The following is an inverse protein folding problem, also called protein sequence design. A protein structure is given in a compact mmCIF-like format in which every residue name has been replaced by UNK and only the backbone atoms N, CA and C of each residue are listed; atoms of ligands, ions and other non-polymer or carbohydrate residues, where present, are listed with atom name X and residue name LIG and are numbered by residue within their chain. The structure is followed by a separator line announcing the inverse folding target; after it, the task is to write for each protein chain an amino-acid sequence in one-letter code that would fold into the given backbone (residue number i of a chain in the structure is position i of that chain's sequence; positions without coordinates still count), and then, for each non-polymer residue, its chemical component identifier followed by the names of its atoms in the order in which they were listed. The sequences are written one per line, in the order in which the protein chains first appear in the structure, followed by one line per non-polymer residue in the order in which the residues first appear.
data_IF_666186179163
#
_entry.id   IF_666186179163
#
_cell.length_a   1.000
_cell.length_b   1.000
_cell.length_c   1.000
_cell.angle_alpha   90.00
_cell.angle_beta   90.00
_cell.angle_gamma   90.00
#
_symmetry.space_group_name_H-M   'P 1'
#
loop_
_entity.id
_entity.type
_entity.pdbx_description
1 polymer ?
#
# COMPACT_ATOMS: atom_id res chain seq x y z
N UNK A 1 -60.81 31.41 -35.35
CA UNK A 1 -62.08 30.36 -35.89
C UNK A 1 -61.78 29.32 -34.99
N UNK A 2 -62.33 29.44 -33.40
CA UNK A 2 -63.77 29.02 -33.49
C UNK A 2 -64.11 27.49 -33.43
N UNK A 3 -64.58 26.93 -31.63
CA UNK A 3 -65.43 26.24 -31.83
C UNK A 3 -65.24 24.54 -31.97
N UNK A 4 -65.22 23.87 -31.01
CA UNK A 4 -66.28 23.78 -29.63
C UNK A 4 -65.78 22.17 -28.99
N UNK A 5 -66.28 21.92 -27.71
CA UNK A 5 -66.52 21.33 -26.40
C UNK A 5 -67.92 20.50 -27.08
N UNK A 6 -67.54 19.07 -26.67
CA UNK A 6 -68.50 18.83 -26.05
C UNK A 6 -68.90 17.47 -25.08
N UNK A 7 -69.64 17.53 -23.73
CA UNK A 7 -69.38 16.88 -22.39
C UNK A 7 -70.34 15.76 -23.11
N UNK A 8 -70.61 14.54 -22.09
CA UNK A 8 -71.28 13.75 -21.64
C UNK A 8 -71.05 12.64 -20.92
N UNK A 9 -70.69 12.45 -19.40
CA UNK A 9 -71.52 12.68 -18.46
C UNK A 9 -71.77 11.01 -18.49
N UNK A 10 -71.48 9.84 -17.40
CA UNK A 10 -71.96 9.23 -16.30
C UNK A 10 -72.31 7.96 -17.04
N UNK A 11 -71.61 6.72 -15.92
CA UNK A 11 -72.69 6.09 -14.80
C UNK A 11 -71.46 5.08 -13.82
N UNK A 12 -72.03 5.08 -13.03
CA UNK A 12 -71.38 4.47 -11.57
C UNK A 12 -71.74 2.78 -12.16
N UNK A 13 -70.80 1.78 -11.90
CA UNK A 13 -70.72 1.15 -11.24
C UNK A 13 -69.55 0.22 -10.38
N UNK A 14 -70.12 0.25 -8.85
CA UNK A 14 -69.32 0.30 -8.10
C UNK A 14 -69.55 -1.96 -8.28
N UNK A 15 -68.13 -2.09 -8.10
CA UNK A 15 -67.52 -3.63 -8.12
C UNK A 15 -66.53 -3.55 -7.03
N UNK A 16 -66.82 -4.30 -5.52
CA UNK A 16 -66.14 -4.90 -4.29
C UNK A 16 -65.02 -5.25 -4.71
N UNK A 17 -64.00 -4.71 -4.52
CA UNK A 17 -62.34 -5.40 -4.29
C UNK A 17 -62.66 -6.36 -2.62
N UNK A 18 -62.36 -7.30 -3.18
CA UNK A 18 -62.18 -8.74 -2.22
C UNK A 18 -60.68 -8.18 -1.49
N UNK A 19 -59.90 -7.83 -0.91
CA UNK A 19 -58.91 -7.83 0.32
C UNK A 19 -58.70 -9.46 -0.06
N UNK A 20 -57.69 -10.34 -1.12
CA UNK A 20 -56.86 -11.16 -0.71
C UNK A 20 -56.09 -11.09 0.25
N UNK A 21 -56.13 -11.85 1.39
CA UNK A 21 -55.11 -11.51 2.80
C UNK A 21 -54.23 -12.59 2.39
N UNK A 22 -53.04 -12.10 1.96
CA UNK A 22 -51.85 -12.68 2.05
C UNK A 22 -51.33 -13.24 2.59
N UNK A 23 -51.09 -14.77 3.00
CA UNK A 23 -50.57 -15.65 4.15
C UNK A 23 -49.30 -15.46 3.70
N UNK A 24 -48.59 -14.86 4.52
CA UNK A 24 -46.96 -14.59 5.17
C UNK A 24 -46.49 -15.88 5.58
N UNK A 25 -45.85 -16.46 4.61
CA UNK A 25 -44.78 -16.68 4.39
C UNK A 25 -44.09 -17.31 5.86
N UNK A 26 -43.97 -18.05 6.68
CA UNK A 26 -43.71 -18.34 8.27
C UNK A 26 -42.56 -19.12 8.61
N UNK A 27 -42.35 -19.31 7.07
CA UNK A 27 -41.08 -20.82 6.73
C UNK A 27 -39.48 -20.01 6.93
N UNK A 28 -39.25 -18.71 6.81
CA UNK A 28 -37.72 -18.66 6.64
C UNK A 28 -37.63 -18.45 8.12
N UNK A 29 -37.94 -18.32 9.15
CA UNK A 29 -37.62 -17.94 10.86
C UNK A 29 -36.99 -19.15 11.73
N UNK A 30 -37.92 -20.04 11.09
CA UNK A 30 -37.62 -21.50 11.79
C UNK A 30 -36.56 -22.18 10.89
N UNK A 31 -36.15 -22.02 9.42
CA UNK A 31 -34.96 -22.40 9.10
C UNK A 31 -33.40 -21.72 9.74
N UNK A 32 -33.89 -20.14 9.60
CA UNK A 32 -32.97 -20.07 10.31
C UNK A 32 -32.22 -19.95 12.02
N UNK A 33 -33.55 -20.18 13.06
CA UNK A 33 -32.81 -20.91 14.06
C UNK A 33 -32.59 -22.15 14.16
N UNK A 34 -32.89 -23.31 13.18
CA UNK A 34 -32.41 -24.61 12.86
C UNK A 34 -31.04 -24.28 12.57
N UNK A 35 -30.69 -23.33 11.75
CA UNK A 35 -29.17 -22.96 11.66
C UNK A 35 -28.36 -23.22 12.46
N UNK A 36 -29.06 -21.84 13.61
CA UNK A 36 -28.17 -21.56 14.54
C UNK A 36 -27.90 -22.69 15.31
N UNK A 37 -28.77 -23.50 16.05
CA UNK A 37 -28.88 -24.52 16.99
C UNK A 37 -27.69 -25.46 16.08
N UNK A 38 -27.51 -25.72 14.73
CA UNK A 38 -26.65 -26.58 14.20
C UNK A 38 -25.07 -26.10 14.43
N UNK A 39 -25.23 -24.85 14.25
CA UNK A 39 -23.71 -24.32 14.47
C UNK A 39 -23.25 -24.06 15.60
N UNK A 40 -23.74 -24.16 16.74
CA UNK A 40 -23.72 -24.14 18.29
C UNK A 40 -23.29 -25.28 18.52
N UNK A 41 -24.36 -26.81 17.99
CA UNK A 41 -23.71 -28.20 18.35
C UNK A 41 -22.56 -28.45 17.83
N UNK A 42 -22.00 -27.98 16.31
CA UNK A 42 -20.46 -28.13 15.76
C UNK A 42 -19.60 -27.47 16.56
N UNK A 43 -19.89 -26.47 16.80
CA UNK A 43 -18.72 -25.85 17.67
C UNK A 43 -18.82 -26.37 19.43
N UNK A 44 -19.44 -26.75 19.59
CA UNK A 44 -19.70 -27.81 21.13
C UNK A 44 -18.88 -28.82 20.84
N UNK A 45 -19.03 -29.54 19.88
CA UNK A 45 -18.57 -30.71 19.44
C UNK A 45 -17.01 -30.46 19.22
N UNK A 46 -16.27 -30.01 18.46
CA UNK A 46 -14.99 -29.45 17.79
C UNK A 46 -14.57 -29.28 19.72
N UNK A 47 -15.07 -28.50 20.16
CA UNK A 47 -14.23 -27.96 21.63
C UNK A 47 -14.22 -29.03 22.41
N UNK A 48 -14.93 -30.19 22.48
CA UNK A 48 -14.92 -31.27 23.53
C UNK A 48 -13.91 -32.43 22.81
N UNK A 49 -13.80 -32.11 21.72
CA UNK A 49 -12.86 -33.56 21.08
C UNK A 49 -11.00 -32.57 20.99
N UNK A 50 -10.90 -31.21 21.16
CA UNK A 50 -9.87 -30.97 21.72
C UNK A 50 -9.43 -30.94 23.48
N UNK A 51 -10.09 -31.57 23.92
CA UNK A 51 -9.78 -31.87 25.38
C UNK A 51 -9.66 -33.17 25.46
N UNK A 52 -9.37 -34.00 24.87
CA UNK A 52 -9.54 -35.58 25.13
C UNK A 52 -8.13 -36.19 24.06
N UNK A 53 -7.40 -35.64 24.22
CA UNK A 53 -5.78 -36.41 24.58
C UNK A 53 -5.40 -36.79 25.62
N UNK A 54 -4.84 -37.90 25.35
CA UNK A 54 -4.38 -39.01 26.73
C UNK A 54 -3.00 -38.47 26.92
N UNK A 55 -3.46 -38.20 27.99
CA UNK A 55 -1.59 -38.02 28.55
C UNK A 55 -1.24 -38.69 29.18
N UNK A 56 -0.13 -39.43 28.23
CA UNK A 56 1.04 -40.61 27.87
C UNK A 56 2.62 -39.59 28.86
N UNK A 57 2.59 -40.30 30.03
CA UNK A 57 3.84 -39.86 30.79
C UNK A 57 4.75 -39.28 30.56
N UNK A 58 4.93 -37.89 31.31
CA UNK A 58 6.56 -37.43 31.74
C UNK A 58 7.44 -38.99 31.58
N UNK A 59 8.58 -38.81 31.53
CA UNK A 59 9.47 -39.31 31.72
C UNK A 59 10.49 -38.33 32.25
N UNK A 60 11.36 -38.31 33.03
CA UNK A 60 11.93 -36.74 32.95
C UNK A 60 13.29 -37.03 32.29
N UNK A 61 12.97 -35.13 31.69
CA UNK A 61 14.19 -34.86 30.87
C UNK A 61 15.65 -35.21 31.58
N UNK A 62 16.14 -36.12 32.16
CA UNK A 62 17.52 -36.16 32.46
C UNK A 62 18.67 -36.76 32.13
N UNK A 63 18.77 -36.88 30.11
CA UNK A 63 19.76 -37.63 29.70
C UNK A 63 19.92 -36.90 28.38
N UNK A 64 20.25 -36.17 27.77
CA UNK A 64 20.62 -35.73 26.39
C UNK A 64 21.16 -34.31 26.62
N UNK A 65 22.26 -33.80 27.38
CA UNK A 65 22.67 -32.94 27.49
C UNK A 65 24.43 -33.26 27.52
N UNK A 66 25.03 -34.11 25.89
CA UNK A 66 25.78 -34.33 25.51
C UNK A 66 25.76 -35.03 23.94
N UNK A 67 26.21 -33.56 22.80
CA UNK A 67 26.51 -33.56 22.10
C UNK A 67 25.44 -32.66 20.55
N UNK A 68 26.06 -31.52 21.45
CA UNK A 68 26.17 -30.49 19.87
C UNK A 68 27.60 -29.70 19.53
N UNK A 69 28.01 -29.44 18.69
CA UNK A 69 28.88 -29.19 18.78
C UNK A 69 28.94 -27.09 18.81
N UNK A 70 29.33 -26.51 19.54
CA UNK A 70 29.03 -25.42 19.85
C UNK A 70 29.67 -24.82 17.74
N UNK A 71 28.31 -24.37 17.89
CA UNK A 71 27.94 -23.30 16.68
C UNK A 71 28.10 -21.95 17.25
N UNK A 72 29.23 -21.37 16.96
CA UNK A 72 29.88 -20.21 17.05
C UNK A 72 28.88 -19.47 16.67
N UNK A 73 27.74 -18.69 17.45
CA UNK A 73 27.17 -17.66 16.91
C UNK A 73 28.36 -16.28 16.64
N UNK A 74 28.21 -16.75 15.23
CA UNK A 74 29.06 -15.16 14.91
C UNK A 74 27.44 -14.34 15.07
N UNK A 75 28.45 -12.89 15.67
CA UNK A 75 27.67 -12.23 16.07
C UNK A 75 27.12 -11.32 14.72
N UNK A 76 26.16 -10.90 14.25
CA UNK A 76 26.01 -10.35 12.57
C UNK A 76 27.14 -9.47 12.19
N UNK A 77 27.90 -9.84 11.17
CA UNK A 77 28.79 -8.79 10.88
C UNK A 77 28.29 -7.61 10.77
N UNK A 78 28.87 -6.04 11.59
CA UNK A 78 28.53 -5.36 11.41
C UNK A 78 28.50 -4.47 9.89
N UNK A 79 27.85 -3.71 9.63
CA UNK A 79 27.78 -3.67 8.35
C UNK A 79 29.09 -2.84 8.21
N UNK A 80 29.77 -2.62 6.81
CA UNK A 80 30.96 -1.95 6.79
C UNK A 80 30.74 -0.53 6.70
N UNK A 81 31.71 0.39 7.62
CA UNK A 81 31.68 1.51 7.71
C UNK A 81 31.51 2.50 6.47
N UNK A 82 29.96 3.15 6.99
CA UNK A 82 29.83 3.98 5.54
C UNK A 82 30.33 5.25 5.79
N UNK A 83 31.30 5.26 4.44
CA UNK A 83 32.00 6.20 4.16
C UNK A 83 31.58 7.58 3.63
N UNK A 84 31.08 8.68 4.47
CA UNK A 84 30.20 9.22 4.33
C UNK A 84 30.63 9.92 2.82
N UNK A 85 29.80 10.12 2.02
CA UNK A 85 29.96 10.51 0.16
C UNK A 85 30.14 11.90 1.30
N UNK A 86 30.96 12.92 0.48
CA UNK A 86 31.11 14.34 1.04
C UNK A 86 29.58 15.33 0.47
N UNK A 87 28.97 15.86 1.60
CA UNK A 87 27.87 16.25 1.80
C UNK A 87 27.41 17.22 0.46
N UNK A 88 26.32 17.03 -0.42
CA UNK A 88 26.08 17.52 -1.04
C UNK A 88 26.59 18.69 -1.54
N UNK A 89 27.37 19.04 -2.64
CA UNK A 89 27.54 20.25 -2.56
C UNK A 89 26.80 21.43 -3.37
N UNK A 90 27.04 22.72 -2.52
CA UNK A 90 26.04 23.40 -2.54
C UNK A 90 25.90 24.03 -4.00
N UNK A 91 25.18 23.41 -4.39
CA UNK A 91 24.97 24.04 -6.25
C UNK A 91 22.96 24.07 -6.43
N UNK A 92 22.16 24.52 -7.18
CA UNK A 92 21.27 24.34 -7.39
C UNK A 92 20.77 23.36 -7.95
N UNK A 93 19.79 22.97 -7.56
CA UNK A 93 18.91 21.62 -8.12
C UNK A 93 18.60 22.00 -9.17
N UNK A 94 19.09 20.90 -10.28
CA UNK A 94 18.45 21.03 -11.57
C UNK A 94 17.41 20.29 -12.14
N UNK A 95 17.23 19.73 -13.24
CA UNK A 95 15.95 18.85 -13.98
C UNK A 95 16.65 17.09 -14.62
N UNK A 96 17.90 17.83 -14.72
CA UNK A 96 19.27 16.63 -15.24
C UNK A 96 19.43 15.73 -13.80
N UNK A 97 19.07 16.36 -12.38
CA UNK A 97 19.78 15.52 -11.33
C UNK A 97 19.56 14.40 -11.05
N UNK A 98 20.47 13.54 -10.85
CA UNK A 98 19.72 11.94 -11.00
C UNK A 98 18.72 11.48 -9.82
N UNK A 99 18.78 12.23 -8.65
CA UNK A 99 17.80 12.10 -7.98
C UNK A 99 16.27 12.80 -8.12
N UNK A 100 16.34 13.65 -9.53
CA UNK A 100 15.13 14.44 -10.05
C UNK A 100 14.39 13.39 -11.19
N UNK A 101 15.11 12.49 -11.59
CA UNK A 101 14.70 11.77 -12.45
C UNK A 101 12.98 11.37 -12.13
N UNK A 102 11.97 12.10 -13.28
CA UNK A 102 10.52 11.49 -13.03
C UNK A 102 10.52 10.38 -14.02
N UNK A 103 9.86 9.34 -13.50
CA UNK A 103 9.57 7.89 -14.32
C UNK A 103 7.60 7.79 -13.54
N UNK A 104 7.06 7.69 -14.36
CA UNK A 104 5.84 7.61 -14.00
C UNK A 104 5.10 7.20 -15.32
N UNK A 105 3.83 7.06 -15.53
CA UNK A 105 3.09 6.69 -17.05
C UNK A 105 3.38 7.23 -18.13
N UNK A 106 3.59 8.31 -18.15
CA UNK A 106 4.08 9.48 -19.16
C UNK A 106 5.49 9.65 -19.05
N UNK A 107 6.37 9.31 -18.59
CA UNK A 107 7.95 9.45 -18.64
C UNK A 107 8.49 7.99 -17.98
N UNK A 108 8.72 7.17 -18.61
CA UNK A 108 9.38 5.93 -18.04
C UNK A 108 10.87 5.75 -18.30
N UNK A 109 11.29 4.53 -17.51
CA UNK A 109 12.03 4.75 -16.69
C UNK A 109 13.17 4.30 -18.47
N UNK A 110 14.24 5.28 -18.23
CA UNK A 110 14.78 4.91 -19.52
C UNK A 110 15.99 3.94 -19.68
N UNK A 111 15.90 3.58 -20.55
CA UNK A 111 16.84 2.06 -21.93
C UNK A 111 17.96 2.16 -20.56
N UNK A 112 18.06 1.19 -20.30
CA UNK A 112 19.67 0.50 -19.90
C UNK A 112 19.66 1.52 -18.20
N UNK A 113 19.05 1.72 -18.07
CA UNK A 113 19.07 2.50 -16.08
C UNK A 113 19.93 1.93 -15.53
N UNK A 114 20.91 1.99 -14.90
CA UNK A 114 21.52 1.18 -13.67
C UNK A 114 21.70 1.97 -12.46
N UNK A 115 21.86 1.24 -11.41
CA UNK A 115 22.57 2.09 -10.03
C UNK A 115 23.12 1.06 -9.53
N UNK A 116 23.72 1.48 -8.53
CA UNK A 116 24.78 0.84 -7.54
C UNK A 116 23.31 0.92 -6.33
N UNK A 117 23.16 -0.45 -5.89
CA UNK A 117 22.62 -1.32 -4.62
C UNK A 117 22.65 -1.82 -3.55
N UNK A 118 22.26 -0.84 -2.50
CA UNK A 118 22.78 -0.91 -1.08
C UNK A 118 21.11 -2.18 -0.80
N UNK A 119 22.14 -3.25 0.07
CA UNK A 119 21.42 -4.24 0.29
C UNK A 119 20.09 -4.09 1.52
N UNK A 120 19.51 -3.95 2.68
CA UNK A 120 18.68 -3.58 2.94
C UNK A 120 18.15 -5.35 3.99
N UNK A 121 17.88 -4.97 5.09
CA UNK A 121 17.27 -5.89 5.96
C UNK A 121 16.15 -6.44 4.81
N UNK A 122 15.58 -8.03 5.35
CA UNK A 122 14.49 -8.72 4.64
C UNK A 122 14.43 -8.90 2.89
N UNK A 123 15.60 -8.31 2.21
CA UNK A 123 15.44 -8.27 1.07
C UNK A 123 15.26 -7.60 0.33
N UNK A 124 15.42 -6.53 0.95
CA UNK A 124 14.97 -5.35 0.13
C UNK A 124 16.03 -4.51 -0.02
N UNK A 125 16.44 -3.66 -0.87
CA UNK A 125 17.27 -2.74 -1.35
C UNK A 125 16.75 -1.48 -2.12
N UNK A 126 17.63 -0.24 -1.84
CA UNK A 126 17.72 0.82 -2.10
C UNK A 126 19.03 1.41 -3.26
N UNK A 127 18.63 2.77 -4.23
CA UNK A 127 19.94 3.11 -4.02
C UNK A 127 21.12 3.69 -3.63
N UNK A 128 22.42 2.91 -3.66
CA UNK A 128 23.27 3.51 -2.59
C UNK A 128 23.30 4.46 -2.50
N UNK A 129 22.81 5.75 -3.19
CA UNK A 129 23.33 7.30 -2.64
C UNK A 129 21.87 7.70 -1.92
N UNK A 130 20.89 6.94 -2.12
CA UNK A 130 19.91 7.57 -1.06
C UNK A 130 19.88 6.84 0.47
N UNK A 131 20.81 5.97 1.00
CA UNK A 131 20.94 5.31 1.86
C UNK A 131 21.61 5.39 2.54
N UNK A 132 22.24 6.63 3.07
CA UNK A 132 23.02 6.91 4.01
C UNK A 132 21.42 8.32 4.48
N UNK A 133 20.90 9.06 3.57
CA UNK A 133 19.54 9.35 4.25
C UNK A 133 18.41 8.80 4.98
N UNK A 134 18.22 7.54 4.29
CA UNK A 134 17.47 6.52 4.38
C UNK A 134 17.43 6.52 6.00
N UNK A 135 18.94 5.80 6.33
CA UNK A 135 19.24 5.43 7.78
C UNK A 135 19.07 6.54 8.54
N UNK A 136 19.38 7.37 8.53
CA UNK A 136 18.97 8.82 9.04
C UNK A 136 17.59 8.85 9.81
N UNK A 137 16.60 8.57 8.72
CA UNK A 137 15.49 9.13 8.97
C UNK A 137 14.72 7.88 9.44
N UNK A 138 15.18 6.86 8.97
CA UNK A 138 14.43 5.26 9.54
C UNK A 138 15.08 5.43 11.29
N UNK A 139 16.00 5.80 11.48
CA UNK A 139 16.61 5.44 13.30
C UNK A 139 16.15 6.82 13.82
N UNK A 140 15.93 8.21 13.38
CA UNK A 140 15.36 9.40 13.48
C UNK A 140 14.18 8.96 14.13
N UNK A 141 13.12 8.44 13.34
CA UNK A 141 11.64 7.89 13.58
C UNK A 141 12.06 6.80 14.72
N UNK A 142 12.65 5.96 14.40
CA UNK A 142 12.83 5.04 15.66
C UNK A 142 13.17 5.82 17.29
N UNK A 143 14.01 6.26 17.20
CA UNK A 143 14.65 7.98 18.53
C UNK A 143 13.15 8.63 19.02
N UNK A 144 12.22 8.31 17.86
CA UNK A 144 10.86 9.30 18.20
C UNK A 144 10.18 8.89 19.20
N UNK A 145 11.00 6.87 19.30
CA UNK A 145 9.61 5.67 19.92
C UNK A 145 8.90 5.41 18.88
N UNK A 146 8.65 5.64 17.67
CA UNK A 146 7.94 5.16 16.43
C UNK A 146 8.56 3.20 15.83
N UNK A 147 8.08 2.44 15.08
CA UNK A 147 8.48 1.47 14.50
C UNK A 147 8.00 1.67 12.96
N UNK A 148 8.94 2.09 12.56
CA UNK A 148 8.72 2.27 10.62
C UNK A 148 9.43 1.21 10.24
N UNK A 149 8.58 -0.03 9.44
CA UNK A 149 9.38 -1.10 8.51
C UNK A 149 8.80 -0.29 7.09
N UNK A 150 10.34 -0.88 6.14
CA UNK A 150 10.26 -1.10 5.09
C UNK A 150 9.40 -2.35 4.54
N UNK A 151 8.28 -1.75 3.88
CA UNK A 151 7.44 -3.22 3.03
C UNK A 151 7.68 -3.68 1.37
N UNK A 152 8.09 -2.69 1.09
CA UNK A 152 8.62 -2.75 -0.56
C UNK A 152 9.84 -1.49 -0.55
N UNK A 153 10.67 -1.47 -1.85
CA UNK A 153 11.79 -1.13 -1.81
C UNK A 153 11.98 -1.40 -3.59
N UNK A 154 13.05 -1.45 -3.64
CA UNK A 154 13.37 -1.35 -5.18
C UNK A 154 12.82 -2.78 -5.48
N UNK A 155 12.19 -2.44 -7.22
CA UNK A 155 11.53 -3.87 -8.12
C UNK A 155 12.03 -3.76 -9.24
N UNK A 156 12.65 -5.03 -9.25
CA UNK A 156 12.81 -5.31 -11.03
C UNK A 156 11.87 -5.14 -11.42
N UNK A 157 11.79 -5.35 -12.59
CA UNK A 157 10.98 -5.33 -13.77
C UNK A 157 10.00 -6.52 -14.16
N UNK A 158 10.67 -8.01 -13.95
CA UNK A 158 9.70 -8.85 -13.78
C UNK A 158 8.45 -9.22 -12.32
N UNK A 159 9.33 -8.33 -11.14
CA UNK A 159 8.26 -8.07 -10.04
C UNK A 159 7.55 -7.37 -10.37
N UNK A 160 7.98 -6.01 -10.66
CA UNK A 160 6.27 -5.16 -11.28
C UNK A 160 5.62 -5.45 -12.03
N UNK A 161 6.03 -6.29 -13.00
CA UNK A 161 5.06 -6.82 -13.99
C UNK A 161 4.19 -8.04 -13.15
N UNK A 162 4.45 -8.58 -12.34
CA UNK A 162 3.63 -9.55 -11.75
C UNK A 162 3.08 -8.88 -10.84
N UNK A 163 3.25 -7.81 -10.09
CA UNK A 163 2.12 -6.95 -9.60
C UNK A 163 1.16 -6.19 -10.17
N UNK A 164 1.26 -5.75 -11.18
CA UNK A 164 0.27 -5.27 -11.94
C UNK A 164 -0.54 -5.90 -12.37
N UNK A 165 -0.06 -7.64 -13.37
CA UNK A 165 -0.60 -8.40 -13.52
C UNK A 165 -1.72 -8.96 -12.36
N UNK A 166 -1.65 -8.97 -11.24
CA UNK A 166 -2.18 -9.91 -10.12
C UNK A 166 -3.14 -8.43 -9.94
N UNK A 167 -2.92 -7.46 -9.73
CA UNK A 167 -4.07 -6.48 -9.78
C UNK A 167 -4.98 -6.10 -10.77
N UNK A 168 -4.76 -6.37 -12.65
CA UNK A 168 -5.51 -6.66 -12.98
C UNK A 168 -6.19 -7.75 -12.85
N UNK A 169 -5.31 -8.77 -12.82
CA UNK A 169 -6.60 -9.67 -13.09
C UNK A 169 -7.61 -9.70 -11.21
N UNK A 170 -7.38 -9.38 -10.46
CA UNK A 170 -8.28 -8.93 -9.23
C UNK A 170 -9.48 -8.14 -9.96
N UNK A 171 -8.97 -7.08 -10.27
CA UNK A 171 -10.22 -6.24 -11.09
C UNK A 171 -11.29 -7.32 -11.91
N UNK A 172 -10.59 -7.86 -13.06
CA UNK A 172 -11.20 -8.54 -13.75
C UNK A 172 -12.25 -9.18 -13.00
N UNK A 173 -12.12 -10.24 -12.16
CA UNK A 173 -12.65 -11.15 -10.85
C UNK A 173 -13.40 -9.99 -10.31
N UNK A 174 -13.47 -9.01 -9.81
CA UNK A 174 -14.34 -7.83 -9.30
C UNK A 174 -15.41 -7.40 -10.28
N UNK A 175 -15.50 -7.83 -11.72
CA UNK A 175 -15.96 -7.74 -12.33
C UNK A 175 -16.40 -6.51 -13.53
N UNK A 176 -15.32 -5.58 -13.40
CA UNK A 176 -14.65 -4.56 -14.60
C UNK A 176 -14.34 -5.10 -15.48
N UNK A 177 -14.25 -4.56 -17.05
CA UNK A 177 -14.25 -4.92 -18.32
C UNK A 177 -12.61 -4.74 -18.53
N UNK A 178 -12.11 -5.69 -19.02
CA UNK A 178 -10.80 -5.75 -19.26
C UNK A 178 -10.10 -4.08 -19.88
N UNK A 179 -10.14 -3.62 -20.17
CA UNK A 179 -9.88 -1.96 -20.77
C UNK A 179 -10.32 -0.93 -19.43
N UNK A 180 -11.02 -0.70 -18.26
CA UNK A 180 -11.35 -0.27 -17.37
C UNK A 180 -10.54 -1.29 -16.33
N UNK A 181 -10.45 -2.54 -16.29
CA UNK A 181 -9.33 -3.08 -15.36
C UNK A 181 -8.21 -2.30 -15.69
N UNK A 182 -7.59 -2.14 -16.81
CA UNK A 182 -6.49 -1.82 -16.97
C UNK A 182 -5.97 -0.43 -16.44
N UNK A 183 -7.34 0.61 -16.67
CA UNK A 183 -7.48 1.73 -16.68
C UNK A 183 -6.63 1.91 -15.13
N UNK A 184 -8.00 1.08 -14.14
CA UNK A 184 -7.85 1.16 -12.79
C UNK A 184 -6.43 0.69 -12.38
N UNK A 185 -6.10 -0.38 -12.65
CA UNK A 185 -4.77 -1.17 -12.22
C UNK A 185 -3.82 -0.16 -12.37
N UNK A 186 -3.72 0.93 -13.36
CA UNK A 186 -2.81 1.68 -13.71
C UNK A 186 -2.66 2.72 -12.72
N UNK A 187 -3.51 3.07 -12.15
CA UNK A 187 -4.06 4.27 -10.94
C UNK A 187 -3.31 3.92 -10.04
N UNK A 188 -3.26 2.38 -9.08
CA UNK A 188 -3.00 1.75 -7.96
C UNK A 188 -1.24 0.98 -8.06
N UNK A 189 -1.09 0.37 -9.48
CA UNK A 189 0.08 -0.15 -9.72
C UNK A 189 0.55 0.03 -10.72
N UNK A 190 1.61 0.83 -10.82
CA UNK A 190 2.15 1.82 -12.09
C UNK A 190 2.55 0.55 -13.15
N UNK A 191 2.21 0.59 -14.28
CA UNK A 191 2.79 -0.15 -15.41
C UNK A 191 4.50 -0.34 -15.41
N UNK A 192 5.00 -1.85 -15.58
CA UNK A 192 5.86 -2.14 -15.46
C UNK A 192 7.12 -0.88 -16.58
N UNK A 193 7.90 -0.69 -15.91
CA UNK A 193 8.32 0.30 -16.80
C UNK A 193 8.46 1.69 -16.67
N UNK A 194 7.69 1.81 -15.52
CA UNK A 194 6.66 3.79 -15.26
C UNK A 194 6.90 3.32 -13.65
N UNK A 195 7.08 2.24 -12.91
CA UNK A 195 6.98 2.33 -11.45
C UNK A 195 8.62 3.18 -10.64
N UNK A 196 8.57 3.96 -9.81
CA UNK A 196 9.38 4.33 -9.53
C UNK A 196 10.59 3.94 -8.60
N UNK A 197 9.51 2.59 -8.17
CA UNK A 197 10.05 1.22 -7.58
C UNK A 197 11.57 1.04 -8.80
N UNK A 198 11.55 1.02 -9.36
CA UNK A 198 12.11 -0.05 -10.49
C UNK A 198 13.84 1.67 -10.19
N UNK A 199 13.46 2.48 -9.62
CA UNK A 199 15.04 3.54 -9.92
C UNK A 199 16.17 3.11 -8.38
N UNK A 200 15.18 2.10 -7.55
CA UNK A 200 15.67 2.44 -6.34
C UNK A 200 15.38 3.57 -5.40
N UNK A 201 15.24 4.22 -5.67
CA UNK A 201 14.46 5.71 -5.20
C UNK A 201 13.18 5.93 -4.56
N UNK A 202 12.41 4.65 -4.56
CA UNK A 202 11.03 4.79 -3.90
C UNK A 202 10.78 3.64 -2.88
N UNK A 203 10.27 4.12 -1.60
CA UNK A 203 10.36 2.56 -0.35
C UNK A 203 8.60 2.70 -0.09
N UNK A 204 8.22 1.94 -0.02
CA UNK A 204 7.06 1.92 0.99
C UNK A 204 7.16 1.51 2.40
N UNK A 205 6.90 2.55 3.40
CA UNK A 205 7.18 2.75 4.37
C UNK A 205 5.79 2.44 5.43
N UNK A 206 5.77 1.24 6.68
CA UNK A 206 4.56 1.45 7.20
C UNK A 206 4.62 1.56 9.01
N UNK A 207 3.93 1.41 9.37
CA UNK A 207 3.42 1.43 10.93
C UNK A 207 3.88 -0.01 11.34
N UNK A 208 5.08 -0.73 12.00
CA UNK A 208 4.46 -2.44 12.75
C UNK A 208 3.44 -2.69 13.00
N UNK A 209 2.39 -2.20 13.27
CA UNK A 209 1.23 -2.06 14.11
C UNK A 209 0.50 -2.44 13.08
N UNK A 210 0.59 -1.45 11.76
CA UNK A 210 -0.65 -1.86 10.42
C UNK A 210 0.24 -1.72 9.60
N UNK A 211 0.42 -2.95 8.91
CA UNK A 211 1.08 -3.45 7.99
C UNK A 211 0.14 -3.79 6.19
N UNK A 212 -0.77 -2.94 6.37
CA UNK A 212 -1.95 -2.78 5.39
C UNK A 212 -1.94 -2.06 4.85
N UNK A 213 -1.67 -1.68 3.30
CA UNK A 213 -1.34 -0.48 2.23
C UNK A 213 -2.42 0.04 2.12
N UNK A 214 -3.35 0.71 2.93
CA UNK A 214 -4.65 1.86 2.75
C UNK A 214 -4.58 2.71 2.91
N UNK A 215 -5.41 3.63 2.92
CA UNK A 215 -5.80 5.24 3.89
C UNK A 215 -5.32 4.97 5.22
N UNK A 216 -6.08 4.34 5.74
CA UNK A 216 -5.49 3.79 7.39
C UNK A 216 -3.68 4.22 7.79
N UNK A 217 -2.84 3.90 6.69
CA UNK A 217 -1.64 4.50 6.91
C UNK A 217 -1.62 5.84 7.45
N UNK A 218 -2.26 6.80 7.17
CA UNK A 218 -2.34 8.52 7.48
C UNK A 218 -2.60 8.72 8.91
N UNK A 219 -3.35 7.46 9.39
CA UNK A 219 -4.09 7.69 10.91
C UNK A 219 -2.29 6.82 12.08
N UNK A 220 -2.28 6.76 11.46
CA UNK A 220 -0.88 5.77 12.44
C UNK A 220 0.35 6.93 12.64
N UNK A 221 1.21 6.77 13.82
CA UNK A 221 1.74 7.54 14.39
C UNK A 221 3.12 7.67 13.58
N UNK A 222 3.89 6.20 12.85
CA UNK A 222 4.95 6.16 11.93
C UNK A 222 4.05 7.38 10.67
N UNK A 223 3.41 7.38 9.97
CA UNK A 223 3.17 8.11 8.78
C UNK A 223 3.04 9.49 9.41
N UNK A 224 2.41 9.86 10.61
CA UNK A 224 2.54 11.20 11.24
C UNK A 224 3.61 12.27 10.89
N UNK A 225 4.87 11.24 11.33
CA UNK A 225 5.99 11.42 11.54
C UNK A 225 6.52 11.57 10.20
N UNK A 226 6.49 10.76 9.55
CA UNK A 226 7.54 10.82 8.24
C UNK A 226 6.82 11.64 7.17
N UNK A 227 5.40 12.08 7.30
CA UNK A 227 4.56 13.08 6.43
C UNK A 227 5.23 14.40 7.25
N UNK A 228 5.26 14.64 8.22
CA UNK A 228 5.94 16.00 9.21
C UNK A 228 7.74 16.28 8.48
N UNK A 229 8.28 15.06 8.67
CA UNK A 229 10.00 15.10 9.18
C UNK A 229 10.72 14.72 7.48
N UNK A 230 10.09 13.67 6.70
CA UNK A 230 10.83 13.10 5.57
C UNK A 230 11.28 13.74 4.85
N UNK A 231 10.77 14.51 4.48
CA UNK A 231 11.57 16.16 3.21
C UNK A 231 13.11 16.36 4.47
N UNK A 232 13.14 16.88 5.81
CA UNK A 232 14.22 16.35 6.03
C UNK A 232 15.73 16.20 6.05
N UNK A 233 15.04 14.65 5.72
CA UNK A 233 16.20 13.24 4.55
C UNK A 233 15.81 13.04 3.33
N UNK A 234 15.08 14.23 2.87
CA UNK A 234 15.30 14.45 0.92
C UNK A 234 14.53 13.08 0.63
N UNK A 235 13.58 13.49 2.00
CA UNK A 235 12.37 12.11 0.82
C UNK A 235 10.71 12.90 0.88
N UNK A 236 10.21 12.38 -0.17
CA UNK A 236 8.95 13.55 0.02
C UNK A 236 7.40 12.39 -0.36
N UNK A 237 6.21 12.50 0.83
CA UNK A 237 5.47 11.69 0.25
C UNK A 237 5.01 11.73 -1.24
N UNK A 238 5.22 11.02 -2.00
CA UNK A 238 5.37 11.10 -3.32
C UNK A 238 3.85 11.63 -3.98
N UNK A 239 2.50 10.70 -3.25
CA UNK A 239 1.35 11.02 -4.00
C UNK A 239 0.25 11.09 -3.52
N UNK A 240 0.13 12.78 -2.93
CA UNK A 240 -0.89 13.20 -2.32
C UNK A 240 -1.84 13.30 -2.64
N UNK A 241 -2.94 13.16 -1.79
CA UNK A 241 -4.55 13.40 -2.15
C UNK A 241 -5.08 14.05 -3.02
N UNK A 242 -4.63 15.16 -2.77
CA UNK A 242 -4.78 16.88 -3.61
C UNK A 242 -4.24 16.58 -5.43
N UNK A 243 -3.14 15.63 -5.15
CA UNK A 243 -2.43 15.68 -6.70
C UNK A 243 -2.15 14.63 -7.78
N UNK A 244 -3.74 13.23 -7.11
CA UNK A 244 -3.82 12.09 -7.61
C UNK A 244 -4.14 12.69 -9.43
N UNK A 245 -4.39 13.06 -9.49
CA UNK A 245 -4.64 13.95 -11.22
C UNK A 245 -3.42 14.31 -12.34
N UNK A 246 -2.32 14.70 -11.54
CA UNK A 246 -1.14 15.52 -11.82
C UNK A 246 -0.24 14.42 -11.56
N UNK A 247 -0.16 13.17 -10.72
CA UNK A 247 0.58 12.11 -10.76
C UNK A 247 0.26 10.88 -11.38
N UNK A 248 -0.62 10.93 -11.41
CA UNK A 248 -1.54 9.65 -12.16
C UNK A 248 -1.70 8.39 -11.29
N UNK A 249 -1.49 8.62 -9.89
CA UNK A 249 -1.42 7.81 -8.89
C UNK A 249 -2.63 8.01 -7.69
N UNK A 250 -3.06 6.94 -7.25
CA UNK A 250 -3.64 7.27 -6.13
C UNK A 250 -3.27 7.81 -5.01
N UNK A 251 -3.74 8.65 -3.60
CA UNK A 251 -3.43 8.63 -2.40
C UNK A 251 -3.16 7.17 -1.65
N UNK A 252 -1.25 7.31 -1.66
CA UNK A 252 -0.31 6.26 -1.35
C UNK A 252 0.25 7.05 -0.01
N UNK A 253 -0.23 7.05 1.12
CA UNK A 253 0.23 7.75 2.73
C UNK A 253 1.91 6.89 3.18
N UNK A 254 1.75 5.89 2.44
CA UNK A 254 3.03 4.96 2.46
C UNK A 254 4.25 5.19 1.27
N UNK A 255 3.77 5.74 0.41
CA UNK A 255 5.05 6.00 -0.72
C UNK A 255 6.15 6.83 0.03
N UNK A 256 7.34 6.53 -0.14
CA UNK A 256 8.32 7.90 -0.11
C UNK A 256 9.26 7.79 -1.28
N UNK A 257 9.36 9.16 -1.92
CA UNK A 257 10.83 9.23 -3.02
C UNK A 257 11.36 9.72 -2.75
N UNK A 258 13.18 9.35 -2.65
CA UNK A 258 14.34 9.76 -1.90
C UNK A 258 13.91 11.48 -3.67
N UNK A 259 14.49 12.68 -3.32
CA UNK A 259 14.44 13.37 -4.32
C UNK A 259 15.88 14.62 -3.54
N UNK A 260 16.56 14.11 -2.81
CA UNK A 260 17.65 14.84 -1.91
C UNK A 260 17.04 16.07 -1.03
N UNK A 261 17.60 16.20 0.07
CA UNK A 261 17.31 17.23 1.19
C UNK A 261 16.98 18.71 0.08
N UNK A 262 17.79 19.36 -0.65
CA UNK A 262 17.15 20.62 -0.92
C UNK A 262 16.09 20.29 -1.56
N UNK A 263 15.96 19.56 -2.94
CA UNK A 263 14.59 19.56 -3.91
C UNK A 263 13.35 18.88 -2.75
N UNK A 264 13.59 18.61 -1.59
CA UNK A 264 12.59 17.76 -0.62
C UNK A 264 12.20 19.16 -0.16
N UNK A 265 13.11 19.86 0.43
CA UNK A 265 12.86 21.43 1.19
C UNK A 265 12.06 22.14 0.20
N UNK A 266 12.64 22.41 -1.15
CA UNK A 266 11.76 23.30 -2.15
C UNK A 266 10.54 22.62 -2.24
N UNK A 267 10.43 21.49 -2.85
CA UNK A 267 8.87 20.68 -3.17
C UNK A 267 7.76 20.60 -2.05
N UNK A 268 8.23 20.62 -0.31
CA UNK A 268 7.55 20.90 0.49
C UNK A 268 7.36 22.37 0.67
N UNK A 269 8.24 23.43 0.92
CA UNK A 269 8.29 24.99 1.07
C UNK A 269 6.46 25.64 -0.01
N UNK A 270 7.15 24.42 -1.36
CA UNK A 270 6.08 25.03 -2.62
C UNK A 270 4.80 24.57 -2.73
N UNK A 271 4.82 23.76 -1.89
CA UNK A 271 3.16 22.45 -2.06
C UNK A 271 3.57 21.98 -3.36
N UNK A 272 4.63 21.42 -3.88
CA UNK A 272 4.77 20.91 -5.28
C UNK A 272 4.66 19.34 -5.29
N UNK A 273 4.42 18.69 -6.28
CA UNK A 273 4.59 17.28 -6.42
C UNK A 273 5.95 17.30 -7.59
N UNK A 274 6.84 16.19 -7.53
CA UNK A 274 7.80 15.76 -8.22
C UNK A 274 7.52 16.04 -10.07
N UNK A 275 6.67 15.85 -10.35
CA UNK A 275 6.08 16.70 -11.84
C UNK A 275 5.77 18.22 -11.99
N UNK A 276 5.44 18.42 -11.10
CA UNK A 276 5.02 19.93 -10.61
C UNK A 276 6.73 20.78 -10.45
N UNK A 277 7.37 20.20 -9.56
CA UNK A 277 8.67 20.28 -9.29
C UNK A 277 9.77 20.05 -10.81
N UNK A 278 9.89 19.32 -11.30
CA UNK A 278 10.31 19.16 -12.55
C UNK A 278 9.87 20.50 -13.52
N UNK A 279 8.99 20.67 -13.79
CA UNK A 279 8.66 21.87 -14.23
C UNK A 279 8.98 23.25 -14.18
N UNK A 280 8.46 23.44 -12.92
CA UNK A 280 9.69 24.52 -11.97
C UNK A 280 10.83 24.46 -12.33
N UNK A 281 11.63 23.52 -12.36
CA UNK A 281 12.69 23.73 -12.57
C UNK A 281 12.91 24.39 -13.64
N UNK A 282 12.24 23.33 -14.66
CA UNK A 282 12.64 24.10 -16.52
C UNK A 282 12.10 25.02 -16.56
N UNK A 283 11.70 25.89 -15.99
CA UNK A 283 10.89 27.29 -16.38
C UNK A 283 12.30 28.70 -15.54
N UNK A 284 13.28 27.75 -14.86
CA UNK A 284 14.18 28.72 -14.27
C UNK A 284 15.28 28.98 -15.45
#
# INVERSE_FOLDING_TARGET
MVYTNDRAADVHSSKGRRRKRSRRLRWPLKLFCMCLVLSAVVLTICTVRSFSAPMSALEPAEQLAEQHPESSLQEPDALPPVELNPAPQSGAVTPDDWQILLVNRWNPLPDGYTFERTKLKYGHSVDSRAYPDLQEMMDDCRAAGLDPVICSSYRTQAKQQELYENKLQRLIEEGYSYENAVTEAGTVVAVPGTSEHQTGLALDIVDASYQILDQGQEDTLVQQWLIEHSWEYGFVLRYPNAKSEITGIIYEPWHYRYVGREAAREMTELDLCLEEYVDWLSAQ
#
